data_IF_651048935195
#
_entry.id   IF_651048935195
#
_cell.length_a   1.000
_cell.length_b   1.000
_cell.length_c   1.000
_cell.angle_alpha   90.00
_cell.angle_beta   90.00
_cell.angle_gamma   90.00
#
_symmetry.space_group_name_H-M   'P 1'
#
loop_
_entity.id
_entity.type
_entity.pdbx_description
1 polymer ?
#
# COMPACT_ATOMS: atom_id res chain seq x y z
N UNK A 1 -36.61 -19.45 -58.76
CA UNK A 1 -36.63 -18.05 -57.99
C UNK A 1 -36.62 -19.26 -56.53
N UNK A 2 -35.75 -18.54 -55.78
CA UNK A 2 -35.35 -17.69 -55.46
C UNK A 2 -33.32 -17.70 -55.10
N UNK A 3 -32.46 -16.53 -55.67
CA UNK A 3 -31.55 -16.65 -55.10
C UNK A 3 -31.51 -15.79 -53.75
N UNK A 4 -30.55 -16.57 -52.81
CA UNK A 4 -29.78 -15.08 -51.94
C UNK A 4 -28.41 -15.64 -51.01
N UNK A 5 -27.66 -15.01 -51.94
CA UNK A 5 -26.57 -13.96 -51.23
C UNK A 5 -25.47 -14.57 -50.49
N UNK A 6 -24.65 -15.47 -51.31
CA UNK A 6 -22.66 -15.34 -50.97
C UNK A 6 -22.76 -13.92 -50.01
N UNK A 7 -22.36 -14.03 -48.68
CA UNK A 7 -21.38 -12.80 -48.28
C UNK A 7 -20.14 -13.25 -47.67
N UNK A 8 -18.95 -13.06 -48.42
CA UNK A 8 -17.79 -12.99 -48.13
C UNK A 8 -17.18 -11.86 -47.17
N UNK A 9 -17.30 -11.61 -45.62
CA UNK A 9 -16.82 -10.16 -45.12
C UNK A 9 -16.02 -10.61 -44.13
N UNK A 10 -14.77 -10.02 -44.76
CA UNK A 10 -13.41 -10.26 -44.17
C UNK A 10 -13.56 -10.16 -42.73
N UNK A 11 -12.86 -10.84 -42.33
CA UNK A 11 -12.26 -10.62 -40.71
C UNK A 11 -10.77 -11.17 -41.12
N UNK A 12 -9.67 -10.29 -41.44
CA UNK A 12 -8.46 -10.04 -41.10
C UNK A 12 -8.82 -9.76 -39.84
N UNK A 13 -8.71 -10.28 -38.72
CA UNK A 13 -8.31 -10.33 -37.29
C UNK A 13 -6.62 -10.79 -37.17
N UNK A 14 -6.19 -10.24 -37.21
CA UNK A 14 -4.74 -10.46 -36.73
C UNK A 14 -4.83 -11.07 -35.47
N UNK A 15 -4.11 -12.27 -35.41
CA UNK A 15 -4.07 -13.03 -33.73
C UNK A 15 -2.79 -12.80 -33.56
N UNK A 16 -2.65 -10.99 -33.27
CA UNK A 16 -1.27 -10.95 -32.22
C UNK A 16 -2.11 -11.43 -31.30
N UNK A 17 -1.84 -12.37 -30.60
CA UNK A 17 -2.17 -13.34 -29.09
C UNK A 17 -0.97 -14.04 -28.73
N UNK A 18 0.37 -13.81 -28.70
CA UNK A 18 1.27 -13.71 -27.86
C UNK A 18 1.65 -12.76 -26.69
N UNK A 19 0.32 -13.08 -25.91
CA UNK A 19 -0.12 -12.89 -24.44
C UNK A 19 0.47 -14.28 -24.00
N UNK A 20 1.43 -14.09 -22.82
CA UNK A 20 2.19 -14.75 -21.93
C UNK A 20 0.85 -15.74 -21.51
N UNK A 21 1.29 -17.14 -21.97
CA UNK A 21 0.52 -18.49 -22.07
C UNK A 21 -0.31 -18.28 -20.50
N UNK A 22 -1.63 -18.74 -19.96
CA UNK A 22 -1.81 -18.69 -18.82
C UNK A 22 -0.95 -19.63 -17.79
N UNK A 23 -0.37 -20.77 -18.51
CA UNK A 23 0.36 -21.80 -17.89
C UNK A 23 1.86 -20.89 -17.14
N UNK A 24 2.54 -20.43 -18.28
CA UNK A 24 3.92 -19.83 -17.68
C UNK A 24 3.76 -18.81 -16.62
N UNK A 25 2.57 -18.34 -16.66
CA UNK A 25 2.30 -16.76 -15.92
C UNK A 25 1.69 -17.57 -14.07
N UNK A 26 1.30 -18.94 -14.24
CA UNK A 26 1.10 -19.68 -13.39
C UNK A 26 2.31 -20.22 -12.10
N UNK A 27 2.86 -20.57 -13.07
CA UNK A 27 4.51 -20.91 -13.11
C UNK A 27 5.35 -19.88 -12.29
N UNK A 28 5.70 -18.67 -12.84
CA UNK A 28 5.84 -17.38 -12.64
C UNK A 28 5.19 -17.22 -11.03
N UNK A 29 4.10 -17.34 -10.83
CA UNK A 29 3.70 -17.25 -9.55
C UNK A 29 4.00 -18.36 -8.42
N UNK A 30 4.28 -19.39 -8.72
CA UNK A 30 4.35 -20.93 -7.83
C UNK A 30 5.99 -19.95 -7.47
N UNK A 31 6.88 -19.75 -8.77
CA UNK A 31 8.61 -19.77 -8.24
C UNK A 31 8.64 -18.06 -7.32
N UNK A 32 7.75 -17.58 -7.28
CA UNK A 32 7.17 -16.48 -6.60
C UNK A 32 7.41 -16.87 -5.03
N UNK A 33 6.04 -17.48 -5.26
CA UNK A 33 5.62 -17.91 -3.73
C UNK A 33 6.97 -18.39 -3.04
N UNK A 34 7.30 -19.90 -3.55
CA UNK A 34 8.51 -20.55 -3.04
C UNK A 34 9.82 -19.71 -2.76
N UNK A 35 9.92 -18.37 -3.46
CA UNK A 35 11.03 -17.55 -3.11
C UNK A 35 10.87 -17.10 -1.77
N UNK A 36 9.84 -16.14 -2.06
CA UNK A 36 9.13 -15.77 -0.85
C UNK A 36 9.42 -16.24 0.59
N UNK A 37 8.83 -17.85 0.66
CA UNK A 37 8.21 -18.56 1.21
C UNK A 37 10.31 -18.88 1.73
N UNK A 38 11.21 -19.50 1.39
CA UNK A 38 12.59 -19.59 1.53
C UNK A 38 13.17 -18.04 1.71
N UNK A 39 12.98 -16.90 1.72
CA UNK A 39 13.14 -15.50 2.07
C UNK A 39 12.51 -15.40 3.34
N UNK A 40 11.42 -16.40 4.41
CA UNK A 40 10.88 -16.69 5.35
C UNK A 40 9.95 -15.77 5.45
N UNK A 41 9.19 -15.30 4.33
CA UNK A 41 8.13 -14.54 4.35
C UNK A 41 7.13 -15.54 4.37
N UNK A 42 6.77 -16.34 5.48
CA UNK A 42 5.27 -17.16 5.96
C UNK A 42 4.23 -16.41 6.02
N UNK A 43 3.18 -17.04 5.99
CA UNK A 43 1.63 -15.88 5.93
C UNK A 43 1.59 -15.62 7.87
N UNK A 44 1.78 -16.46 8.72
CA UNK A 44 2.33 -16.68 10.06
C UNK A 44 2.80 -15.11 10.51
N UNK A 45 4.08 -14.90 9.74
CA UNK A 45 5.31 -13.78 9.77
C UNK A 45 4.19 -12.77 9.25
N UNK A 46 3.95 -12.73 7.75
CA UNK A 46 2.70 -11.54 7.82
C UNK A 46 2.11 -10.96 8.67
N UNK A 47 1.36 -11.69 8.75
CA UNK A 47 0.27 -11.55 9.78
C UNK A 47 1.05 -11.01 11.57
N UNK A 48 2.21 -11.42 11.90
CA UNK A 48 2.33 -10.79 12.90
C UNK A 48 3.30 -9.47 12.18
N UNK A 49 3.97 -9.15 11.30
CA UNK A 49 4.52 -8.09 10.80
C UNK A 49 3.58 -6.69 10.76
N UNK A 50 2.01 -7.25 10.10
CA UNK A 50 0.74 -6.44 9.79
C UNK A 50 0.55 -5.99 11.62
N UNK A 51 0.37 -7.01 12.67
CA UNK A 51 0.33 -6.78 13.64
C UNK A 51 1.04 -5.65 14.71
N UNK A 52 2.21 -5.75 14.45
CA UNK A 52 2.77 -5.13 14.91
C UNK A 52 2.94 -3.56 13.81
N UNK A 53 3.01 -3.32 12.98
CA UNK A 53 3.22 -2.62 12.71
C UNK A 53 1.57 -1.71 12.80
N UNK A 54 0.65 -2.71 13.43
CA UNK A 54 -0.84 -1.54 13.48
C UNK A 54 -0.49 -1.20 15.45
N UNK A 55 -0.03 -2.10 15.92
CA UNK A 55 0.26 -1.67 17.42
C UNK A 55 1.29 -0.60 17.73
N UNK A 56 2.57 -0.43 16.63
CA UNK A 56 3.32 0.55 16.47
C UNK A 56 2.68 1.70 16.29
N UNK A 57 1.53 1.98 15.44
CA UNK A 57 1.20 3.01 14.81
C UNK A 57 -0.33 3.32 16.00
N UNK A 58 -0.76 2.40 17.00
CA UNK A 58 -1.12 2.64 17.92
C UNK A 58 -0.73 4.11 18.78
N UNK A 59 1.00 3.18 19.05
CA UNK A 59 1.33 3.90 20.39
C UNK A 59 1.99 4.94 19.99
N UNK A 60 2.30 5.40 18.49
CA UNK A 60 2.82 6.67 18.25
C UNK A 60 1.60 7.63 18.33
N UNK A 61 0.34 7.55 17.58
CA UNK A 61 -0.75 8.26 17.85
C UNK A 61 -0.88 8.32 19.43
N UNK A 62 -1.21 7.73 20.12
CA UNK A 62 -1.03 8.19 21.96
C UNK A 62 -0.40 8.81 22.23
N UNK A 63 0.88 8.32 21.98
CA UNK A 63 2.32 9.66 21.99
C UNK A 63 2.03 11.18 21.25
N UNK A 64 1.60 10.96 20.12
CA UNK A 64 1.38 12.22 19.38
C UNK A 64 0.43 13.41 20.39
N UNK A 65 -0.87 12.60 20.40
CA UNK A 65 -2.28 13.15 21.50
C UNK A 65 -1.54 13.58 23.00
N UNK A 66 -0.71 12.85 23.44
CA UNK A 66 -0.65 13.04 24.59
C UNK A 66 0.82 14.95 24.47
N UNK A 67 1.59 14.38 23.81
CA UNK A 67 2.87 15.33 23.36
C UNK A 67 1.95 16.46 22.91
N UNK A 68 0.79 16.80 22.17
CA UNK A 68 0.32 17.90 21.35
C UNK A 68 -0.44 18.35 22.62
N UNK A 69 -1.32 17.80 23.78
CA UNK A 69 -1.78 17.92 24.89
C UNK A 69 -0.58 18.63 25.63
N UNK A 70 0.31 18.22 26.01
CA UNK A 70 1.19 18.55 26.72
C UNK A 70 2.24 20.51 26.46
N UNK A 71 1.95 20.38 24.79
CA UNK A 71 2.77 21.25 24.39
C UNK A 71 1.51 22.60 24.34
N UNK A 72 0.12 22.60 23.87
CA UNK A 72 -0.61 23.25 24.32
C UNK A 72 -0.92 23.93 25.32
N UNK A 73 -0.59 23.05 26.75
CA UNK A 73 -0.51 23.44 27.95
C UNK A 73 0.73 24.30 28.13
N UNK A 74 1.85 24.58 27.72
CA UNK A 74 2.99 24.98 27.92
C UNK A 74 2.55 26.51 27.18
N UNK A 75 2.54 25.96 25.92
CA UNK A 75 1.77 27.69 25.20
C UNK A 75 1.25 28.41 25.45
N UNK A 76 0.10 27.77 26.50
CA UNK A 76 -0.87 28.38 27.04
C UNK A 76 -0.02 29.30 28.45
N UNK A 77 0.38 28.60 29.01
CA UNK A 77 0.65 28.97 30.64
C UNK A 77 2.08 30.30 30.38
N UNK A 78 2.91 30.36 29.14
CA UNK A 78 4.01 30.84 28.41
C UNK A 78 3.37 32.07 27.78
N UNK A 79 2.02 31.73 27.68
CA UNK A 79 1.51 32.96 26.36
C UNK A 79 2.15 33.05 24.91
N UNK A 80 2.34 31.84 24.87
CA UNK A 80 3.40 31.37 23.85
C UNK A 80 2.21 30.97 22.25
N UNK A 81 2.49 30.94 21.08
CA UNK A 81 1.89 30.18 20.35
C UNK A 81 2.37 28.93 20.22
N UNK A 82 1.79 27.64 19.59
CA UNK A 82 2.17 26.61 19.62
C UNK A 82 3.65 26.21 18.16
N UNK A 83 3.95 27.45 17.74
CA UNK A 83 4.63 27.02 16.90
C UNK A 83 6.11 27.56 17.42
N UNK A 84 5.65 29.03 18.23
CA UNK A 84 7.38 28.90 18.82
C UNK A 84 7.91 27.83 20.15
N UNK A 85 6.37 27.38 20.69
CA UNK A 85 7.09 26.17 21.47
C UNK A 85 7.57 25.01 20.67
N UNK A 86 6.87 23.96 19.63
CA UNK A 86 7.55 23.11 18.98
C UNK A 86 8.70 24.03 18.47
N UNK A 87 9.53 24.84 18.14
CA UNK A 87 10.42 25.28 17.46
C UNK A 87 11.79 24.88 18.39
N UNK A 88 11.08 25.64 19.91
CA UNK A 88 11.88 25.72 21.19
C UNK A 88 12.13 23.95 21.51
N UNK A 89 11.32 23.17 21.24
CA UNK A 89 11.44 21.76 20.98
C UNK A 89 12.22 20.83 20.04
N UNK A 90 12.72 21.41 18.88
CA UNK A 90 12.97 20.76 17.74
C UNK A 90 11.94 20.43 17.00
N UNK A 91 11.00 20.12 17.49
CA UNK A 91 9.77 19.67 16.22
C UNK A 91 9.01 20.67 15.50
N UNK A 92 8.87 19.69 14.20
CA UNK A 92 8.11 20.19 12.99
C UNK A 92 6.74 20.51 13.54
N UNK A 93 6.17 21.23 12.66
CA UNK A 93 4.42 21.38 12.99
C UNK A 93 3.89 19.93 12.02
N UNK A 94 4.67 19.35 11.16
CA UNK A 94 4.60 18.38 10.40
C UNK A 94 4.17 17.16 11.09
N UNK A 95 4.82 16.93 12.04
CA UNK A 95 5.17 15.56 12.89
C UNK A 95 3.83 15.40 13.81
#
# INVERSE_FOLDING_TARGET
>A
MGETTNTQKGHERSSDRDGPNHSDRIQELKEAIENQSQLGMTEQRAKQLTASHIAALDKYNTCKEHTQSIIKAIASIEGKTLGEVFERFGLASSD
#
